data_IF_161196216621
#
_entry.id   IF_161196216621
#
_cell.length_a   1.000
_cell.length_b   1.000
_cell.length_c   1.000
_cell.angle_alpha   90.00
_cell.angle_beta   90.00
_cell.angle_gamma   90.00
#
_symmetry.space_group_name_H-M   'P 1'
#
loop_
_entity.id
_entity.type
_entity.pdbx_description
1 polymer ?
#
# COMPACT_ATOMS: atom_id res chain seq x y z
N UNK A 1 -13.22 15.31 -7.73
CA UNK A 1 -11.96 13.98 -7.83
C UNK A 1 -11.56 14.29 -8.88
N UNK A 2 -10.85 14.49 -9.41
CA UNK A 2 -10.32 14.46 -10.63
C UNK A 2 -10.05 12.87 -11.07
N UNK A 3 -9.97 12.62 -12.24
CA UNK A 3 -9.36 11.18 -13.06
C UNK A 3 -8.53 10.45 -12.41
N UNK A 4 -7.23 11.16 -12.02
CA UNK A 4 -6.14 10.82 -11.32
C UNK A 4 -6.21 10.01 -10.06
N UNK A 5 -7.14 10.76 -9.09
CA UNK A 5 -7.36 10.88 -7.94
C UNK A 5 -8.10 9.29 -7.82
N UNK A 6 -9.06 9.27 -9.16
CA UNK A 6 -9.77 8.12 -8.84
C UNK A 6 -9.38 6.78 -9.69
N UNK A 7 -8.29 7.25 -10.45
CA UNK A 7 -7.43 5.86 -10.67
C UNK A 7 -6.56 5.47 -9.02
N UNK A 8 -6.00 6.50 -8.32
CA UNK A 8 -5.37 6.24 -7.19
C UNK A 8 -6.41 5.43 -6.38
N UNK A 9 -7.58 5.33 -5.80
CA UNK A 9 -8.55 5.31 -5.41
C UNK A 9 -8.96 3.54 -5.54
N UNK A 10 -9.13 3.51 -7.27
CA UNK A 10 -9.16 2.04 -7.66
C UNK A 10 -8.15 1.53 -7.52
N UNK A 11 -6.99 1.43 -7.71
CA UNK A 11 -5.40 0.95 -7.40
C UNK A 11 -5.52 0.10 -6.96
N UNK A 12 -5.67 0.25 -5.01
CA UNK A 12 -5.85 -0.66 -4.15
C UNK A 12 -6.48 -1.88 -4.67
N UNK A 13 -7.84 -2.00 -4.79
CA UNK A 13 -9.02 -2.84 -4.96
C UNK A 13 -8.41 -3.58 -5.99
N UNK A 14 -7.84 -2.60 -7.11
CA UNK A 14 -7.27 -3.76 -8.49
C UNK A 14 -5.96 -4.69 -8.16
N UNK A 15 -5.02 -4.27 -7.11
CA UNK A 15 -3.91 -4.89 -6.75
C UNK A 15 -4.39 -6.23 -5.59
N UNK A 16 -5.05 -5.77 -4.91
CA UNK A 16 -5.57 -6.59 -4.25
C UNK A 16 -6.25 -7.75 -4.84
N UNK A 17 -6.99 -7.31 -5.85
CA UNK A 17 -7.41 -8.56 -6.37
C UNK A 17 -6.45 -9.64 -6.92
N UNK A 18 -5.62 -8.75 -7.75
CA UNK A 18 -4.46 -9.42 -8.30
C UNK A 18 -3.89 -10.40 -7.60
N UNK A 19 -3.37 -10.17 -6.02
CA UNK A 19 -2.60 -10.66 -5.24
C UNK A 19 -3.59 -11.93 -4.84
N UNK A 20 -5.10 -11.47 -4.53
CA UNK A 20 -5.43 -12.47 -3.82
C UNK A 20 -5.77 -13.83 -5.15
N UNK A 21 -5.68 -13.47 -6.38
CA UNK A 21 -5.88 -14.65 -7.50
C UNK A 21 -4.15 -15.55 -7.20
N UNK A 22 -3.35 -14.70 -7.09
CA UNK A 22 -1.87 -15.45 -7.30
C UNK A 22 -1.56 -16.12 -6.19
N UNK A 23 -2.43 -15.58 -4.96
CA UNK A 23 -2.14 -16.60 -3.84
C UNK A 23 -3.26 -17.56 -3.94
N UNK A 24 -4.47 -17.37 -4.46
CA UNK A 24 -5.68 -18.67 -4.61
C UNK A 24 -4.72 -19.50 -5.57
N UNK A 25 -3.90 -19.29 -6.58
CA UNK A 25 -3.09 -19.86 -7.79
C UNK A 25 -2.10 -20.78 -6.71
N UNK A 26 -1.42 -19.54 -6.06
CA UNK A 26 -0.45 -20.72 -5.25
C UNK A 26 -0.99 -21.46 -4.47
N UNK A 27 -1.86 -22.01 -3.92
CA UNK A 27 -2.55 -22.74 -2.99
C UNK A 27 -3.37 -23.96 -4.02
N UNK A 28 -3.89 -23.58 -4.82
CA UNK A 28 -4.10 -24.90 -5.70
C UNK A 28 -3.01 -25.61 -6.51
N UNK A 29 -2.00 -24.96 -6.89
CA UNK A 29 -0.70 -25.97 -7.40
C UNK A 29 -0.12 -26.48 -5.82
N UNK A 30 -0.24 -26.02 -4.76
CA UNK A 30 -0.11 -26.86 -3.60
C UNK A 30 -0.61 -27.93 -3.83
N UNK A 31 -2.09 -27.78 -3.99
CA UNK A 31 -3.10 -28.79 -3.89
C UNK A 31 -2.91 -30.18 -4.52
N UNK A 32 -2.64 -29.54 -5.98
CA UNK A 32 -2.28 -30.57 -7.22
C UNK A 32 -0.77 -31.08 -6.92
N UNK A 33 0.20 -30.72 -5.80
CA UNK A 33 1.50 -31.32 -5.95
C UNK A 33 2.11 -30.39 -6.82
N UNK A 34 2.00 -29.79 -7.50
CA UNK A 34 2.51 -28.90 -9.01
C UNK A 34 3.80 -28.39 -8.19
N UNK A 35 4.77 -28.46 -7.32
CA UNK A 35 5.67 -27.33 -6.98
C UNK A 35 6.90 -27.16 -7.58
N UNK A 36 6.70 -27.62 -8.98
CA UNK A 36 8.09 -27.38 -10.07
C UNK A 36 7.33 -26.12 -10.35
N UNK A 37 6.22 -25.16 -10.36
CA UNK A 37 5.95 -24.18 -10.65
C UNK A 37 5.91 -22.90 -9.42
N UNK A 38 6.61 -23.63 -8.37
CA UNK A 38 6.96 -22.78 -7.42
C UNK A 38 8.49 -23.08 -6.66
N UNK A 39 9.20 -22.78 -6.88
CA UNK A 39 10.62 -23.05 -7.69
C UNK A 39 11.54 -23.17 -5.87
N UNK A 40 10.65 -22.02 -5.36
CA UNK A 40 11.54 -22.05 -3.81
C UNK A 40 10.87 -22.35 -2.55
N UNK A 41 11.04 -22.37 -1.21
CA UNK A 41 10.27 -22.16 0.39
C UNK A 41 9.98 -20.36 -0.25
N UNK A 42 10.52 -19.49 -0.68
CA UNK A 42 10.18 -18.02 -0.88
C UNK A 42 8.97 -17.95 -1.74
N UNK A 43 9.01 -18.82 -3.00
CA UNK A 43 7.56 -18.24 -3.51
C UNK A 43 6.44 -19.15 -3.11
N UNK A 44 6.76 -20.46 -2.12
CA UNK A 44 5.47 -21.16 -1.45
C UNK A 44 4.82 -19.74 0.03
N UNK A 45 6.00 -19.81 0.55
CA UNK A 45 5.80 -17.95 1.62
C UNK A 45 5.13 -16.90 1.41
N UNK A 46 5.85 -16.85 0.01
CA UNK A 46 5.29 -15.47 -0.72
C UNK A 46 3.79 -15.57 -1.12
N UNK A 47 3.53 -16.86 -1.88
CA UNK A 47 1.87 -17.21 -2.88
C UNK A 47 0.88 -17.35 -1.30
N UNK A 48 1.47 -18.38 -0.38
CA UNK A 48 0.68 -18.78 0.31
C UNK A 48 0.17 -17.68 1.59
N UNK A 49 1.15 -16.80 1.95
CA UNK A 49 0.67 -15.93 3.26
C UNK A 49 0.87 -14.51 2.80
N UNK A 50 1.80 -14.14 2.21
CA UNK A 50 2.05 -12.98 1.79
C UNK A 50 1.70 -11.90 1.01
N UNK A 51 1.13 -12.57 -0.57
CA UNK A 51 0.52 -12.05 -1.63
C UNK A 51 -1.60 -11.62 -0.60
N UNK A 52 -2.08 -13.05 0.12
CA UNK A 52 -3.05 -12.72 0.68
C UNK A 52 -3.31 -11.95 1.98
N UNK A 53 -2.12 -12.17 2.15
CA UNK A 53 -1.97 -10.48 3.71
C UNK A 53 -1.67 -9.56 2.88
N UNK A 54 -1.08 -9.10 1.74
CA UNK A 54 -1.62 -7.82 1.04
C UNK A 54 -2.57 -7.30 0.41
N UNK A 55 -3.35 -8.81 0.32
CA UNK A 55 -4.86 -8.05 -0.48
C UNK A 55 -5.65 -7.93 0.76
N UNK A 56 -5.47 -8.57 1.59
CA UNK A 56 -6.50 -8.09 2.90
C UNK A 56 -5.91 -6.70 3.17
N UNK A 57 -4.97 -6.19 3.35
CA UNK A 57 -3.99 -5.03 3.71
C UNK A 57 -4.49 -3.53 2.74
N UNK A 58 -4.66 -3.97 1.40
CA UNK A 58 -5.70 -2.88 0.97
C UNK A 58 -6.70 -2.48 0.24
N UNK A 59 -7.64 -3.81 0.59
CA UNK A 59 -8.97 -4.20 0.57
C UNK A 59 -9.63 -3.09 1.88
N UNK A 60 -8.92 -3.34 3.19
CA UNK A 60 -9.12 -2.53 4.87
C UNK A 60 -8.34 -1.14 4.38
N UNK A 61 -7.32 -0.87 3.78
CA UNK A 61 -6.99 0.55 3.53
C UNK A 61 -8.14 1.21 2.51
N UNK A 62 -8.60 0.57 1.35
CA UNK A 62 -9.93 1.31 0.69
C UNK A 62 -11.08 1.11 1.34
N UNK A 63 -11.49 0.39 2.32
CA UNK A 63 -12.88 0.80 2.89
C UNK A 63 -12.67 1.77 3.79
N UNK A 64 -11.48 1.66 4.58
CA UNK A 64 -10.80 3.07 5.58
C UNK A 64 -11.34 3.99 4.65
N UNK A 65 -10.46 4.16 3.61
CA UNK A 65 -10.56 5.98 2.49
C UNK A 65 -12.30 5.91 2.10
N UNK A 66 -12.70 5.04 1.49
CA UNK A 66 -14.13 5.12 1.38
C UNK A 66 -14.98 5.70 1.97
N UNK A 67 -14.70 5.59 3.55
CA UNK A 67 -15.73 5.83 4.87
C UNK A 67 -15.05 7.75 5.28
N UNK A 68 -14.44 8.52 4.33
CA UNK A 68 -14.31 9.71 4.40
C UNK A 68 -15.29 10.51 3.40
N UNK A 69 -15.68 11.74 3.83
CA UNK A 69 -16.65 12.64 3.48
C UNK A 69 -16.12 12.73 1.86
N UNK A 70 -14.76 12.80 1.50
CA UNK A 70 -14.43 12.92 0.36
C UNK A 70 -13.31 11.85 0.00
N UNK A 71 -13.91 10.40 -0.67
CA UNK A 71 -12.41 9.54 -0.77
C UNK A 71 -11.24 9.46 -1.23
N UNK A 72 -10.35 10.70 -0.88
CA UNK A 72 -9.18 11.21 -1.83
C UNK A 72 -8.39 10.64 -0.76
N UNK A 73 -7.19 10.17 -1.60
CA UNK A 73 -5.50 9.99 -1.02
C UNK A 73 -4.61 11.14 -0.53
N UNK A 74 -4.34 11.10 0.22
CA UNK A 74 -3.18 12.18 0.97
C UNK A 74 -2.12 11.60 0.08
N UNK A 75 -1.06 12.99 0.03
CA UNK A 75 0.38 12.39 -0.50
C UNK A 75 1.21 11.47 0.28
N UNK A 76 1.13 11.40 1.98
CA UNK A 76 1.59 10.69 2.38
C UNK A 76 1.34 9.00 2.33
N UNK A 77 -0.38 9.14 2.31
CA UNK A 77 -0.30 7.47 1.71
C UNK A 77 -0.19 7.30 0.13
N UNK A 78 -0.50 8.40 -1.03
CA UNK A 78 0.04 7.71 -2.12
C UNK A 78 1.79 7.03 -1.82
N UNK A 79 2.72 7.61 -0.86
CA UNK A 79 3.71 7.07 -0.89
C UNK A 79 3.77 6.13 -0.51
N UNK A 80 3.00 5.82 0.78
CA UNK A 80 2.84 4.55 1.43
C UNK A 80 2.50 3.25 0.81
N UNK A 81 1.41 3.89 -0.41
CA UNK A 81 1.04 2.90 -1.00
C UNK A 81 2.39 2.52 -2.38
N UNK A 82 2.82 3.20 -2.85
CA UNK A 82 3.98 2.99 -3.72
C UNK A 82 5.23 2.40 -3.11
N UNK A 83 5.71 2.91 -2.26
CA UNK A 83 6.25 1.65 -1.10
C UNK A 83 6.04 0.87 -1.16
N UNK A 84 4.55 0.32 -0.50
CA UNK A 84 3.99 -1.06 -0.55
C UNK A 84 4.10 -2.21 -2.06
N UNK A 85 4.02 -1.33 -3.41
CA UNK A 85 3.45 -2.06 -4.47
C UNK A 85 4.83 -1.86 -4.74
N UNK A 86 5.83 -1.36 -4.25
CA UNK A 86 7.49 -1.63 -4.48
C UNK A 86 8.01 -2.69 -4.44
N UNK A 87 7.79 -2.40 -2.93
CA UNK A 87 8.14 -4.12 -2.33
C UNK A 87 7.23 -5.00 -2.56
N UNK A 88 5.79 -5.70 -2.90
CA UNK A 88 5.39 -6.35 -3.04
C UNK A 88 5.72 -7.00 -4.42
N UNK A 89 6.45 -6.16 -5.42
CA UNK A 89 6.76 -6.57 -7.05
C UNK A 89 8.03 -7.18 -6.71
N UNK A 90 8.72 -6.79 -5.95
CA UNK A 90 10.63 -6.98 -5.34
C UNK A 90 10.47 -8.47 -5.08
N UNK A 91 9.28 -8.84 -4.00
CA UNK A 91 9.00 -9.75 -3.05
C UNK A 91 8.91 -10.94 -4.01
N UNK A 92 7.87 -10.47 -5.27
CA UNK A 92 7.19 -11.46 -6.34
C UNK A 92 8.63 -12.00 -7.05
N UNK A 93 9.28 -10.66 -7.83
CA UNK A 93 10.40 -11.12 -8.20
C UNK A 93 11.38 -11.60 -7.63
N UNK A 94 12.13 -11.61 -6.44
CA UNK A 94 13.13 -12.73 -5.77
C UNK A 94 12.45 -13.93 -5.56
N UNK A 95 11.49 -14.03 -5.50
CA UNK A 95 10.69 -15.33 -5.01
C UNK A 95 11.10 -16.39 -5.89
N UNK A 96 11.02 -15.97 -7.10
CA UNK A 96 11.37 -17.09 -8.47
C UNK A 96 13.11 -17.04 -8.30
N UNK A 97 14.30 -16.60 -7.60
CA UNK A 97 15.47 -17.41 -7.24
C UNK A 97 15.45 -17.95 -5.77
N UNK A 98 15.27 -19.32 -6.11
CA UNK A 98 15.79 -20.23 -4.99
C UNK A 98 17.41 -19.49 -3.75
N UNK A 99 17.77 -18.81 -4.83
CA UNK A 99 19.08 -18.70 -3.81
C UNK A 99 18.65 -17.36 -2.65
N UNK A 100 17.79 -16.31 -3.08
CA UNK A 100 17.46 -15.12 -2.31
C UNK A 100 16.36 -15.56 -0.65
N UNK A 101 16.17 -16.75 -0.12
CA UNK A 101 15.59 -16.78 0.70
C UNK A 101 16.10 -15.63 1.77
N UNK A 102 17.35 -15.38 1.31
CA UNK A 102 17.40 -14.17 2.89
C UNK A 102 17.25 -12.94 2.99
N UNK A 103 16.66 -12.53 1.33
CA UNK A 103 16.03 -11.64 0.89
C UNK A 103 14.93 -11.50 1.17
N UNK A 104 14.25 -12.23 1.14
CA UNK A 104 13.02 -12.79 1.43
C UNK A 104 12.92 -12.82 3.00
N UNK A 105 13.42 -13.08 4.22
CA UNK A 105 13.73 -12.50 5.13
C UNK A 105 13.81 -10.99 6.16
N UNK A 106 14.19 -10.49 4.74
CA UNK A 106 14.42 -9.19 5.21
C UNK A 106 12.77 -8.19 4.52
N UNK A 107 12.71 -9.03 3.16
CA UNK A 107 11.54 -7.88 2.98
C UNK A 107 10.14 -8.29 3.47
N UNK A 108 9.81 -9.68 3.85
CA UNK A 108 8.30 -9.84 4.32
C UNK A 108 8.44 -8.99 5.76
N UNK A 109 9.05 -8.62 6.57
CA UNK A 109 8.95 -7.89 7.58
C UNK A 109 8.56 -6.21 7.01
N UNK A 110 9.54 -5.74 5.74
CA UNK A 110 9.66 -5.13 5.71
C UNK A 110 8.12 -4.47 4.91
N UNK A 111 7.81 -5.24 3.91
CA UNK A 111 6.05 -5.61 3.63
C UNK A 111 4.75 -5.26 4.45
N UNK A 112 5.41 -5.68 5.70
CA UNK A 112 4.01 -6.10 7.06
C UNK A 112 4.04 -4.63 7.70
N UNK A 113 5.17 -4.06 7.47
CA UNK A 113 5.61 -2.72 8.46
C UNK A 113 5.30 -1.28 7.50
N UNK A 114 5.69 -1.45 6.40
CA UNK A 114 4.85 -1.00 5.01
C UNK A 114 3.53 -1.14 5.19
N UNK A 115 3.14 -2.04 5.48
CA UNK A 115 1.21 -2.38 5.08
C UNK A 115 1.00 -1.89 6.38
N UNK A 116 1.48 -2.01 7.36
CA UNK A 116 0.78 -1.54 8.90
C UNK A 116 0.77 0.00 8.91
N UNK A 117 1.78 0.63 8.42
CA UNK A 117 2.15 2.18 8.57
C UNK A 117 1.11 2.66 7.79
N UNK A 118 0.65 1.66 6.32
CA UNK A 118 -0.39 2.49 5.07
C UNK A 118 -1.49 2.67 6.55
N UNK A 119 -1.61 1.07 7.09
CA UNK A 119 -3.15 1.24 7.47
C UNK A 119 -3.06 2.44 8.56
N UNK A 120 -2.51 2.39 9.71
CA UNK A 120 -2.57 3.14 10.71
C UNK A 120 -2.60 4.72 10.19
N UNK A 121 -1.92 4.80 9.59
CA UNK A 121 -1.81 6.58 8.74
C UNK A 121 -3.12 7.06 7.83
N UNK A 122 -3.58 5.91 6.73
CA UNK A 122 -5.27 5.92 6.78
C UNK A 122 -6.21 5.83 7.53
N UNK A 123 -6.09 5.36 8.96
CA UNK A 123 -6.84 5.56 10.08
C UNK A 123 -6.52 6.92 10.95
N UNK A 124 -5.99 7.26 11.17
CA UNK A 124 -5.62 8.27 11.26
C UNK A 124 -5.69 9.23 10.94
N UNK A 125 -5.85 9.81 9.57
CA UNK A 125 -6.18 10.77 8.72
C UNK A 125 -7.73 10.81 8.32
N UNK A 126 -8.10 9.50 8.30
CA UNK A 126 -9.75 9.58 8.23
C UNK A 126 -10.24 9.87 9.52
N UNK A 127 -9.81 9.78 10.86
CA UNK A 127 -10.07 9.95 12.20
C UNK A 127 -10.72 11.55 12.13
N UNK A 128 -9.08 12.09 11.70
CA UNK A 128 -8.80 13.68 11.76
C UNK A 128 -9.66 14.30 10.59
N UNK A 129 -10.24 13.71 9.71
CA UNK A 129 -11.34 14.31 8.31
C UNK A 129 -12.73 14.25 9.47
N UNK A 130 -13.17 13.74 10.01
CA UNK A 130 -15.06 12.91 10.43
C UNK A 130 -14.44 13.98 11.76
N UNK A 131 -13.45 14.45 12.90
CA UNK A 131 -13.36 15.36 13.56
C UNK A 131 -13.23 16.88 13.44
N UNK A 132 -13.36 17.24 11.92
CA UNK A 132 -12.94 18.48 11.62
C UNK A 132 -11.19 19.05 12.24
N UNK A 133 -10.68 18.12 12.62
CA UNK A 133 -9.15 18.33 13.00
C UNK A 133 -8.40 18.75 11.93
N UNK A 134 -8.66 20.05 11.53
CA UNK A 134 -7.82 20.73 10.59
C UNK A 134 -6.37 19.89 11.03
N UNK A 135 -5.73 18.57 9.91
CA UNK A 135 -4.45 17.72 9.62
C UNK A 135 -3.31 18.99 9.60
N UNK A 136 -2.72 19.13 10.66
CA UNK A 136 -1.37 19.97 10.73
C UNK A 136 -0.35 18.70 10.49
N UNK A 137 0.19 18.66 9.19
CA UNK A 137 1.36 18.07 8.50
C UNK A 137 2.81 18.02 9.12
N UNK A 138 3.15 16.78 9.72
CA UNK A 138 4.30 16.77 10.77
C UNK A 138 5.39 17.07 9.82
N UNK A 139 5.13 17.58 8.68
CA UNK A 139 6.52 18.56 8.15
C UNK A 139 5.95 19.67 8.33
N UNK A 140 6.31 21.03 8.90
CA UNK A 140 5.52 22.44 9.29
C UNK A 140 5.45 22.83 7.72
N UNK A 141 4.63 24.24 8.34
CA UNK A 141 4.12 25.14 7.43
C UNK A 141 5.69 25.61 6.42
N UNK A 142 6.09 24.61 5.47
CA UNK A 142 7.25 25.30 4.40
C UNK A 142 7.06 26.66 4.05
N UNK A 143 7.89 27.25 4.47
CA UNK A 143 8.35 29.26 4.75
C UNK A 143 8.59 29.87 3.67
N UNK A 144 7.59 29.45 2.42
CA UNK A 144 7.41 30.29 1.05
C UNK A 144 6.56 30.68 0.56
N UNK A 145 5.63 30.84 1.82
CA UNK A 145 4.69 31.81 1.29
C UNK A 145 4.86 32.98 1.76
N UNK A 146 5.38 34.06 1.20
CA UNK A 146 6.33 35.42 1.04
C UNK A 146 4.58 35.48 1.29
N UNK A 147 4.30 36.65 2.07
CA UNK A 147 3.10 37.30 2.02
C UNK A 147 3.27 38.71 1.04
N UNK A 148 2.73 38.60 -0.27
CA UNK A 148 2.62 39.35 -1.18
C UNK A 148 2.31 40.94 -0.55
N UNK A 149 3.08 41.75 0.08
CA UNK A 149 2.61 43.20 0.53
C UNK A 149 1.69 43.88 -0.98
N UNK A 150 0.52 44.07 0.13
CA UNK A 150 -0.61 44.88 -0.71
C UNK A 150 0.03 46.50 -0.88
N UNK A 151 0.89 46.65 -1.76
CA UNK A 151 1.24 48.24 -1.74
C UNK A 151 0.26 49.06 -2.45
N UNK A 152 -1.00 49.20 -2.28
CA UNK A 152 -2.22 50.05 -2.77
C UNK A 152 -2.62 50.60 -1.89
N UNK A 153 -2.17 51.48 -0.75
CA UNK A 153 -2.92 52.58 -0.19
C UNK A 153 -1.80 53.39 0.03
N UNK A 154 -1.88 54.64 -0.47
CA UNK A 154 -1.49 56.00 -0.36
C UNK A 154 -0.49 56.64 0.52
#
# INVERSE_FOLDING_TARGET
MTTGERWWLWSQPLVAAIALLAGVAAWILQAVDQYALLPSVQSVVTGTFVLPGLAVSLALNHVIVLRRAVPILTSGEKLLLVAQYALAIIVVATSLDPAALLLGYLLWPLLIVAAVSACVTMVRTTRADRRGEQWTSPLGPTTDEVPLVDSSAR
#
